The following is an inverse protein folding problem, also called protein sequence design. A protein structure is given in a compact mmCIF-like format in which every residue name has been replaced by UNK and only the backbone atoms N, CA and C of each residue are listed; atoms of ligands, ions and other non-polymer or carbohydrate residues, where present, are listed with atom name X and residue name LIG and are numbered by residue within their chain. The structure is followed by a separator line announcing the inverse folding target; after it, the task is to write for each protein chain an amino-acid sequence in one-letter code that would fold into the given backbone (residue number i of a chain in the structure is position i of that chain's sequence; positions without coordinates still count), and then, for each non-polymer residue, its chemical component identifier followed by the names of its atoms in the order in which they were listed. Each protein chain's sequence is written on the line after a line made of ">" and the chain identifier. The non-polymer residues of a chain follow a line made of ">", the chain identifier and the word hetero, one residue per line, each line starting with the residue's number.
data_IF_891070860064
#
_entry.id   IF_891070860064
#
_cell.length_a   1.000
_cell.length_b   1.000
_cell.length_c   1.000
_cell.angle_alpha   90.00
_cell.angle_beta   90.00
_cell.angle_gamma   90.00
#
_symmetry.space_group_name_H-M   'P 1'
#
loop_
_entity.id
_entity.type
_entity.pdbx_description
1 polymer ?
#
# COMPACT_ATOMS: atom_id res chain seq x y z
N UNK A 1 3.70 -12.03 1.71
CA UNK A 1 4.59 -10.72 1.42
C UNK A 1 3.48 -10.13 0.22
N UNK A 2 4.04 -9.83 -0.84
CA UNK A 2 3.00 -8.78 -1.55
C UNK A 2 1.03 -9.27 -1.95
N UNK A 3 1.11 -10.31 -1.65
CA UNK A 3 -0.54 -10.17 -1.51
C UNK A 3 -1.10 -9.15 -0.14
N UNK A 4 -0.63 -9.44 0.68
CA UNK A 4 -0.67 -8.70 1.88
C UNK A 4 -0.83 -7.33 1.76
N UNK A 5 0.45 -7.02 0.85
CA UNK A 5 0.37 -5.56 0.56
C UNK A 5 -0.46 -5.23 -0.41
N UNK A 6 -0.91 -5.75 -1.02
CA UNK A 6 -1.89 -5.71 -2.25
C UNK A 6 -3.42 -5.42 -1.33
N UNK A 7 -3.18 -6.24 -0.63
CA UNK A 7 -4.87 -6.23 0.56
C UNK A 7 -4.43 -4.68 1.23
N UNK A 8 -3.51 -4.48 1.59
CA UNK A 8 -3.64 -3.11 2.56
C UNK A 8 -3.50 -1.97 1.79
N UNK A 9 -3.20 -1.93 0.20
CA UNK A 9 -3.13 -0.76 -0.56
C UNK A 9 -4.56 -1.17 -1.02
N UNK A 10 -5.67 -2.03 -1.30
CA UNK A 10 -7.20 -2.04 -1.22
C UNK A 10 -7.43 -1.25 -0.04
N UNK A 11 -7.17 -1.72 0.81
CA UNK A 11 -7.78 -1.23 2.35
C UNK A 11 -7.78 0.73 2.22
N UNK A 12 -6.30 1.06 2.04
CA UNK A 12 -5.83 2.33 2.04
C UNK A 12 -6.83 3.36 0.68
N UNK A 13 -7.20 2.57 -0.68
CA UNK A 13 -8.26 3.20 -1.50
C UNK A 13 -9.56 3.18 -0.70
N UNK A 14 -10.20 2.45 -0.20
CA UNK A 14 -11.29 2.40 0.50
C UNK A 14 -11.26 3.50 1.57
N UNK A 15 -10.13 3.94 1.80
CA UNK A 15 -10.67 4.86 2.96
C UNK A 15 -10.14 4.14 4.31
N UNK A 16 -10.05 3.18 4.53
CA UNK A 16 -9.60 2.51 5.78
C UNK A 16 -8.09 2.62 5.95
N UNK A 17 -7.71 1.80 6.90
CA UNK A 17 -6.59 1.79 7.66
C UNK A 17 -6.12 0.23 8.08
N UNK A 18 -5.34 -0.79 7.52
CA UNK A 18 -4.74 -1.80 8.05
C UNK A 18 -4.27 -1.69 9.06
N UNK A 19 -4.70 -2.77 10.03
CA UNK A 19 -4.60 -3.25 11.18
C UNK A 19 -2.91 -3.48 11.89
N UNK A 20 -2.13 -3.75 10.53
CA UNK A 20 -0.93 -4.73 10.89
C UNK A 20 0.10 -3.28 10.52
N UNK A 21 0.13 -2.47 9.83
CA UNK A 21 0.75 -0.97 9.74
C UNK A 21 0.82 0.05 10.62
N UNK A 22 1.73 0.40 11.83
CA UNK A 22 1.76 1.30 12.41
C UNK A 22 1.66 2.47 11.67
N UNK A 23 0.91 3.76 11.78
CA UNK A 23 1.18 4.90 10.96
C UNK A 23 1.93 5.91 12.06
N UNK A 24 2.25 6.73 11.36
CA UNK A 24 3.15 8.02 11.78
C UNK A 24 2.49 9.02 12.56
N UNK A 25 1.18 9.28 12.35
CA UNK A 25 0.09 9.61 13.58
C UNK A 25 -0.52 8.78 13.42
N UNK A 26 -1.06 8.51 14.79
CA UNK A 26 -2.03 7.62 15.25
C UNK A 26 -3.17 7.75 15.72
N UNK A 27 -2.86 9.59 16.33
CA UNK A 27 -3.92 10.18 16.87
C UNK A 27 -5.10 10.42 15.72
N UNK A 28 -4.79 10.70 14.77
CA UNK A 28 -5.64 11.27 13.72
C UNK A 28 -6.56 10.53 12.78
N UNK A 29 -7.81 9.99 12.92
CA UNK A 29 -7.98 9.26 11.94
C UNK A 29 -9.19 10.20 10.93
N UNK A 30 -8.62 9.89 9.49
CA UNK A 30 -8.52 10.45 8.18
C UNK A 30 -10.44 9.94 8.31
N UNK A 31 -11.38 10.95 7.27
CA UNK A 31 -12.94 10.20 7.45
C UNK A 31 -12.56 8.96 6.04
N UNK A 32 -13.62 7.83 6.32
CA UNK A 32 -13.67 7.02 5.13
C UNK A 32 -14.14 7.33 4.09
N UNK A 33 -13.11 7.26 2.86
CA UNK A 33 -13.79 8.02 1.80
C UNK A 33 -13.12 7.41 0.83
N UNK A 34 -13.24 7.27 -0.18
CA UNK A 34 -12.37 6.66 -1.54
C UNK A 34 -11.53 7.46 -1.68
N UNK A 35 -10.03 6.93 -1.67
CA UNK A 35 -8.82 7.96 -1.93
C UNK A 35 -7.94 6.99 -3.09
N UNK A 36 -7.28 7.99 -3.66
CA UNK A 36 -5.64 7.53 -4.65
C UNK A 36 -4.41 7.02 -3.85
N UNK A 37 -4.06 5.91 -4.11
CA UNK A 37 -2.96 5.28 -2.86
C UNK A 37 -1.71 5.01 -4.35
N UNK A 38 -0.68 5.64 -3.79
CA UNK A 38 0.67 5.89 -4.25
C UNK A 38 1.77 5.17 -3.16
N UNK A 39 2.59 3.99 -3.85
CA UNK A 39 3.43 3.17 -2.90
C UNK A 39 4.50 3.26 -3.85
N UNK A 40 5.63 3.75 -3.14
CA UNK A 40 7.04 3.55 -3.62
C UNK A 40 7.67 2.58 -3.05
N UNK A 41 8.12 1.98 -4.00
CA UNK A 41 9.50 0.74 -3.90
C UNK A 41 10.98 1.30 -3.45
N UNK A 42 11.29 1.65 -2.57
CA UNK A 42 12.37 2.42 -1.86
C UNK A 42 12.95 1.69 -1.52
N UNK A 43 14.43 0.50 -1.88
CA UNK A 43 14.76 -0.27 -1.57
C UNK A 43 16.23 -0.22 -2.16
N UNK A 44 17.38 -0.89 -1.45
CA UNK A 44 19.09 -0.22 -1.70
C UNK A 44 19.16 -1.82 -2.91
N UNK A 45 17.96 -2.44 -3.05
CA UNK A 45 18.45 -3.53 -4.19
C UNK A 45 17.68 -2.51 -5.37
N UNK A 46 18.58 -1.51 -5.90
CA UNK A 46 17.58 -0.47 -7.23
C UNK A 46 17.33 -1.74 -8.71
N UNK A 47 18.24 -2.64 -8.76
CA UNK A 47 17.69 -3.49 -9.71
C UNK A 47 16.22 -4.10 -9.46
N UNK A 48 15.84 -4.46 -8.44
CA UNK A 48 14.75 -5.59 -7.86
C UNK A 48 13.51 -4.61 -7.68
N UNK A 49 13.47 -2.65 -7.68
CA UNK A 49 12.46 -2.42 -7.46
C UNK A 49 11.28 -2.50 -8.17
N UNK A 50 12.09 -1.92 -9.41
CA UNK A 50 10.44 -2.38 -10.70
C UNK A 50 9.88 -3.33 -11.15
N UNK A 51 10.36 -4.55 -10.38
CA UNK A 51 9.77 -6.09 -10.23
C UNK A 51 9.07 -6.13 -9.47
N UNK A 52 9.54 -5.53 -7.68
CA UNK A 52 8.31 -5.64 -6.82
C UNK A 52 7.33 -4.49 -7.13
N UNK A 53 7.37 -3.45 -7.41
CA UNK A 53 6.12 -2.44 -8.07
C UNK A 53 5.30 -3.15 -9.11
N UNK A 54 5.66 -3.84 -10.35
CA UNK A 54 4.91 -4.06 -11.34
C UNK A 54 4.39 -5.56 -10.93
N UNK A 55 5.16 -6.29 -10.28
CA UNK A 55 4.38 -7.51 -9.31
C UNK A 55 3.17 -7.17 -8.48
N UNK A 56 3.11 -6.35 -7.73
CA UNK A 56 2.50 -5.44 -7.26
C UNK A 56 1.40 -5.05 -7.66
N UNK A 57 1.31 -4.04 -8.80
CA UNK A 57 0.20 -3.59 -9.46
C UNK A 57 -0.43 -4.61 -10.09
N UNK A 58 -0.32 -5.78 -10.80
CA UNK A 58 -1.11 -6.78 -11.41
C UNK A 58 -1.80 -7.37 -10.00
N UNK A 59 -1.06 -7.37 -9.03
CA UNK A 59 -2.25 -7.83 -7.81
C UNK A 59 -3.06 -7.24 -7.20
N UNK A 60 -3.52 -5.79 -7.42
CA UNK A 60 -3.92 -4.49 -7.09
C UNK A 60 -5.04 -4.43 -8.09
N UNK A 61 -4.65 -4.60 -9.61
CA UNK A 61 -5.15 -4.10 -10.57
C UNK A 61 -5.98 -5.41 -11.44
N UNK A 62 -5.93 -6.52 -10.91
CA UNK A 62 -7.01 -7.65 -10.83
C UNK A 62 -7.83 -8.14 -9.70
#
# INVERSE_FOLDING_TARGET
>A
ALDEWAARVKTWAEGKQPADLPRVDAKIDAPVKPRDVFAYFITEGKVRAPFGAMALMKRVTG
#
